data_IF_196998247520
#
_entry.id   IF_196998247520
#
_cell.length_a   1.000
_cell.length_b   1.000
_cell.length_c   1.000
_cell.angle_alpha   90.00
_cell.angle_beta   90.00
_cell.angle_gamma   90.00
#
_symmetry.space_group_name_H-M   'P 1'
#
loop_
_entity.id
_entity.type
_entity.pdbx_description
1 polymer ?
#
# COMPACT_ATOMS: atom_id res chain seq x y z
N UNK A 1 -2.37 13.67 -3.24
CA UNK A 1 -2.53 12.72 -2.91
C UNK A 1 -1.07 11.95 -2.54
N UNK A 2 -0.49 11.68 -2.18
CA UNK A 2 1.04 11.19 -1.48
C UNK A 2 0.77 9.57 -1.56
N UNK A 3 2.19 9.59 -2.32
CA UNK A 3 2.55 8.46 -3.04
C UNK A 3 2.95 7.11 -2.26
N UNK A 4 2.53 5.93 -2.02
CA UNK A 4 3.04 4.63 -1.70
C UNK A 4 4.83 4.77 -0.96
N UNK A 5 5.40 5.47 -1.50
CA UNK A 5 7.12 5.60 -1.12
C UNK A 5 7.21 6.58 -0.32
N UNK A 6 6.58 7.83 -0.15
CA UNK A 6 6.18 8.69 0.66
C UNK A 6 5.78 8.48 1.78
N UNK A 7 4.66 7.71 1.90
CA UNK A 7 4.10 6.75 3.06
C UNK A 7 5.02 6.46 4.19
N UNK A 8 5.87 5.09 3.11
CA UNK A 8 6.98 3.79 3.57
C UNK A 8 8.01 5.04 4.18
N UNK A 9 8.60 6.37 3.69
CA UNK A 9 9.54 7.29 4.07
C UNK A 9 9.04 7.50 5.70
N UNK A 10 8.04 8.38 5.60
CA UNK A 10 7.50 9.05 7.03
C UNK A 10 7.60 8.08 7.78
N UNK A 11 7.07 6.22 8.01
CA UNK A 11 7.03 4.96 8.70
C UNK A 11 8.40 5.08 9.10
N UNK A 12 9.38 5.02 8.18
CA UNK A 12 11.04 5.16 8.72
C UNK A 12 11.30 6.21 9.41
N UNK A 13 10.73 7.59 9.16
CA UNK A 13 11.12 8.43 9.95
C UNK A 13 10.50 8.76 11.33
N UNK A 14 9.21 8.12 11.76
CA UNK A 14 8.19 7.60 12.89
C UNK A 14 9.12 6.78 13.31
N UNK A 15 9.75 5.34 13.36
CA UNK A 15 10.27 4.48 13.54
C UNK A 15 11.49 5.36 13.61
N UNK A 16 12.36 5.51 13.33
CA UNK A 16 13.93 6.26 13.79
C UNK A 16 13.64 7.45 15.08
N UNK A 17 12.27 8.33 14.96
CA UNK A 17 11.99 9.45 16.08
C UNK A 17 11.65 7.81 17.33
N UNK A 18 11.15 6.76 17.40
CA UNK A 18 10.46 6.08 18.54
C UNK A 18 11.63 5.64 19.25
N UNK A 19 12.92 5.45 18.14
CA UNK A 19 13.93 4.74 18.71
C UNK A 19 14.98 5.75 19.43
N UNK A 20 14.57 6.78 19.36
CA UNK A 20 15.22 8.30 20.11
C UNK A 20 15.00 7.90 21.64
N UNK A 21 16.07 8.36 22.32
CA UNK A 21 16.07 8.11 24.11
C UNK A 21 15.36 9.30 24.81
N UNK A 22 14.76 10.05 24.14
CA UNK A 22 14.32 11.42 24.81
C UNK A 22 12.83 11.40 23.91
N UNK A 23 11.47 10.80 24.33
CA UNK A 23 10.50 11.00 24.07
C UNK A 23 9.64 10.44 25.04
N UNK A 24 8.78 11.51 25.70
CA UNK A 24 7.85 10.61 26.90
C UNK A 24 6.89 10.01 25.78
N UNK A 25 6.29 9.27 27.23
CA UNK A 25 5.24 7.99 27.08
C UNK A 25 4.07 8.60 25.87
N UNK A 26 3.57 9.58 26.10
CA UNK A 26 2.38 10.75 25.23
C UNK A 26 3.11 10.85 23.83
N UNK A 27 4.12 11.32 23.68
CA UNK A 27 4.79 11.06 21.99
C UNK A 27 5.06 10.09 21.53
N UNK A 28 5.90 8.97 22.43
CA UNK A 28 5.53 7.42 21.56
C UNK A 28 4.67 7.37 21.35
N UNK A 29 3.69 7.11 22.17
CA UNK A 29 2.12 6.75 21.70
C UNK A 29 1.66 7.34 20.50
N UNK A 30 1.97 9.05 20.46
CA UNK A 30 1.53 9.43 19.28
C UNK A 30 1.89 9.38 17.95
N UNK A 31 2.98 9.40 18.23
CA UNK A 31 4.28 8.59 16.87
C UNK A 31 3.95 7.09 16.46
N UNK A 32 3.53 6.59 17.21
CA UNK A 32 3.43 5.46 17.04
C UNK A 32 1.57 5.11 16.24
N UNK A 33 0.55 5.90 16.95
CA UNK A 33 -0.28 5.74 16.14
C UNK A 33 -0.09 6.17 14.81
N UNK A 34 0.22 7.06 14.38
CA UNK A 34 0.91 7.67 12.90
C UNK A 34 1.15 6.72 12.55
N UNK A 35 2.43 6.45 12.59
CA UNK A 35 3.06 5.70 12.05
C UNK A 35 2.23 4.65 11.93
N UNK A 36 1.61 3.84 12.46
CA UNK A 36 0.46 2.24 12.09
C UNK A 36 -0.45 2.85 10.89
N UNK A 37 -1.11 3.84 11.26
CA UNK A 37 -2.15 4.91 10.00
C UNK A 37 -1.08 5.17 8.56
N UNK A 38 -0.29 5.39 8.20
CA UNK A 38 0.60 5.34 7.33
C UNK A 38 1.24 4.39 6.57
N UNK A 39 0.86 2.72 7.91
CA UNK A 39 1.08 1.68 7.16
C UNK A 39 -0.19 1.29 6.58
N UNK A 40 -1.10 1.51 7.22
CA UNK A 40 -2.39 0.79 6.82
C UNK A 40 -3.06 1.39 5.44
N UNK A 41 -2.61 2.71 5.35
CA UNK A 41 -2.65 3.39 3.93
C UNK A 41 -1.81 3.30 2.79
N UNK A 42 -0.54 2.40 3.23
CA UNK A 42 0.35 2.29 2.07
C UNK A 42 0.10 0.59 2.11
N UNK A 43 -0.49 -0.22 2.62
CA UNK A 43 -0.82 -1.76 2.72
C UNK A 43 -2.14 -1.54 1.83
N UNK A 44 -3.30 -0.52 2.03
CA UNK A 44 -4.57 -0.57 1.19
C UNK A 44 -4.07 0.26 -0.46
N UNK A 45 -2.83 0.93 -0.14
CA UNK A 45 -2.41 1.14 -1.89
C UNK A 45 -1.86 0.06 -3.02
N UNK A 46 -1.33 -1.17 -2.14
CA UNK A 46 -1.00 -2.14 -2.20
C UNK A 46 -2.07 -3.17 -2.46
N UNK A 47 -3.19 -3.36 -1.81
CA UNK A 47 -4.09 -4.12 -2.18
C UNK A 47 -5.09 -3.91 -3.07
N UNK A 48 -4.87 -2.25 -3.71
CA UNK A 48 -6.02 -2.10 -4.76
C UNK A 48 -5.11 -2.35 -5.75
N UNK A 49 -3.64 -2.02 -6.17
CA UNK A 49 -3.24 -2.44 -7.56
C UNK A 49 -2.51 -4.48 -7.43
N UNK A 50 -2.76 -4.88 -6.44
CA UNK A 50 -3.10 -6.46 -6.82
C UNK A 50 -4.46 -6.85 -7.31
N UNK A 51 -5.37 -5.75 -6.71
CA UNK A 51 -6.78 -6.19 -7.52
C UNK A 51 -7.01 -5.02 -9.09
N UNK A 52 -6.36 -4.49 -8.99
CA UNK A 52 -6.51 -4.13 -10.62
C UNK A 52 -5.18 -4.47 -11.37
N UNK A 53 -4.62 -5.24 -10.89
CA UNK A 53 -3.71 -6.30 -11.74
C UNK A 53 -4.23 -7.85 -11.87
N UNK A 54 -5.14 -8.17 -11.21
CA UNK A 54 -5.72 -9.38 -11.15
C UNK A 54 -7.17 -9.10 -12.44
N UNK A 55 -7.41 -8.44 -11.96
CA UNK A 55 -8.66 -7.70 -13.30
C UNK A 55 -8.14 -7.78 -14.40
N UNK A 56 -6.95 -6.75 -14.88
CA UNK A 56 -6.30 -6.92 -16.12
C UNK A 56 -5.88 -8.11 -16.47
N UNK A 57 -5.30 -8.90 -16.19
CA UNK A 57 -4.94 -10.51 -16.10
C UNK A 57 -6.43 -11.25 -16.64
N UNK A 58 -7.40 -10.99 -15.95
CA UNK A 58 -9.00 -11.45 -16.15
C UNK A 58 -9.03 -11.48 -17.60
N UNK A 59 -9.37 -10.15 -17.68
CA UNK A 59 -9.60 -9.15 -19.36
C UNK A 59 -8.80 -9.51 -20.37
N UNK A 60 -7.45 -9.98 -20.23
CA UNK A 60 -6.23 -10.93 -20.97
C UNK A 60 -6.58 -12.03 -21.30
N UNK A 61 -7.07 -12.61 -20.87
CA UNK A 61 -7.74 -14.14 -21.13
C UNK A 61 -9.44 -14.31 -21.39
N UNK A 62 -10.23 -13.26 -21.08
CA UNK A 62 -11.16 -13.11 -21.32
C UNK A 62 -11.21 -12.69 -23.16
N UNK A 63 -10.50 -11.80 -23.36
CA UNK A 63 -10.19 -11.57 -24.66
C UNK A 63 -9.43 -12.56 -26.10
N UNK A 64 -8.43 -12.88 -25.08
CA UNK A 64 -7.90 -14.54 -26.19
C UNK A 64 -9.09 -15.51 -26.12
N UNK A 65 -10.00 -15.85 -25.51
CA UNK A 65 -10.92 -16.88 -25.55
C UNK A 65 -12.40 -16.36 -26.77
N UNK A 66 -12.37 -14.74 -26.70
CA UNK A 66 -13.39 -14.06 -27.88
C UNK A 66 -13.22 -14.28 -29.33
N UNK A 67 -11.55 -14.24 -29.37
CA UNK A 67 -11.02 -14.29 -30.65
C UNK A 67 -11.10 -16.17 -31.28
N UNK A 68 -11.15 -16.76 -30.50
CA UNK A 68 -11.16 -18.18 -30.76
C UNK A 68 -12.24 -18.84 -31.36
N UNK A 69 -13.45 -18.08 -31.09
CA UNK A 69 -14.81 -18.84 -31.05
C UNK A 69 -15.49 -17.72 -32.21
N UNK A 70 -14.65 -17.01 -33.07
CA UNK A 70 -15.03 -16.16 -34.26
C UNK A 70 -14.84 -16.82 -35.25
N UNK A 71 -13.55 -17.58 -35.61
CA UNK A 71 -13.37 -18.30 -36.81
C UNK A 71 -13.64 -19.71 -36.89
N UNK A 72 -14.61 -20.10 -36.29
CA UNK A 72 -14.83 -21.58 -36.18
C UNK A 72 -16.61 -21.77 -37.19
#
# INVERSE_FOLDING_TARGET
MEHFEEKIQKTKEILSKLNAQDLSLKESLALYKVGVEELKAAQAMLERAKAEYEEIKAQDVSDANAESSAES
#
